data_IF_452095270243
#
_entry.id   IF_452095270243
#
_cell.length_a   1.000
_cell.length_b   1.000
_cell.length_c   1.000
_cell.angle_alpha   90.00
_cell.angle_beta   90.00
_cell.angle_gamma   90.00
#
_symmetry.space_group_name_H-M   'P 1'
#
loop_
_entity.id
_entity.type
_entity.pdbx_description
1 polymer ?
#
# COMPACT_ATOMS: atom_id res chain seq x y z
N UNK A 1 -11.21 -23.22 3.31
CA UNK A 1 -9.85 -22.76 3.83
C UNK A 1 -10.13 -21.02 3.29
N UNK A 2 -10.28 -20.42 4.06
CA UNK A 2 -9.84 -19.32 4.27
C UNK A 2 -8.73 -18.54 4.28
N UNK A 3 -7.81 -18.28 3.26
CA UNK A 3 -6.03 -18.77 3.37
C UNK A 3 -6.00 -17.19 4.29
N UNK A 4 -5.37 -17.45 5.42
CA UNK A 4 -5.20 -15.99 6.52
C UNK A 4 -4.15 -14.87 6.30
N UNK A 5 -4.52 -14.16 5.73
CA UNK A 5 -3.96 -13.34 4.99
C UNK A 5 -3.72 -12.37 5.99
N UNK A 6 -3.88 -12.29 7.28
CA UNK A 6 -3.70 -11.78 8.42
C UNK A 6 -2.12 -11.78 8.77
N UNK A 7 -1.34 -13.04 8.17
CA UNK A 7 -0.26 -13.43 8.47
C UNK A 7 0.55 -13.27 7.52
N UNK A 8 0.10 -13.21 6.34
CA UNK A 8 1.39 -12.94 5.27
C UNK A 8 2.13 -11.38 5.11
N UNK A 9 3.35 -11.81 4.77
CA UNK A 9 3.69 -9.62 4.88
C UNK A 9 3.08 -9.53 3.55
N UNK A 10 3.27 -8.33 3.80
CA UNK A 10 2.76 -7.17 2.99
C UNK A 10 3.20 -5.66 2.85
N UNK A 11 3.09 -5.27 1.46
CA UNK A 11 3.29 -4.06 1.56
C UNK A 11 2.29 -3.39 0.81
N UNK A 12 1.77 -2.51 1.46
CA UNK A 12 0.70 -0.85 0.84
C UNK A 12 1.50 -0.14 0.60
N UNK A 13 1.45 0.01 -0.90
CA UNK A 13 1.94 1.31 -1.66
C UNK A 13 0.98 2.59 -1.71
N UNK A 14 0.41 3.72 -1.46
CA UNK A 14 -0.95 4.15 -0.72
C UNK A 14 -0.75 6.41 -1.52
N UNK A 15 -1.55 6.23 -2.40
CA UNK A 15 -1.32 7.59 -3.11
C UNK A 15 -2.48 8.51 -2.05
N UNK A 16 -1.58 9.53 -2.04
CA UNK A 16 -2.33 10.26 -0.23
C UNK A 16 -3.63 11.55 -0.61
N UNK A 17 -3.66 11.95 -1.89
CA UNK A 17 -4.56 12.68 -2.59
C UNK A 17 -5.68 11.76 -3.85
N UNK A 18 -5.99 10.20 -3.56
CA UNK A 18 -6.68 9.71 -3.89
C UNK A 18 -8.14 9.85 -3.73
N UNK A 19 -9.33 10.52 -4.12
CA UNK A 19 -10.15 11.00 -4.25
C UNK A 19 -11.97 9.54 -4.23
N UNK A 20 -11.00 8.71 -5.01
CA UNK A 20 -11.95 7.14 -4.76
C UNK A 20 -11.45 6.38 -3.65
N UNK A 21 -10.38 5.78 -3.23
CA UNK A 21 -9.99 5.34 -2.28
C UNK A 21 -9.14 6.00 -1.19
N UNK A 22 -9.78 6.80 -0.60
CA UNK A 22 -9.25 7.93 0.06
C UNK A 22 -8.12 6.78 1.23
N UNK A 23 -7.16 7.29 1.47
CA UNK A 23 -5.95 7.26 2.34
C UNK A 23 -6.69 7.02 4.08
N UNK A 24 -7.25 8.10 4.14
CA UNK A 24 -7.88 8.13 5.85
C UNK A 24 -8.85 7.17 6.01
N UNK A 25 -9.83 6.29 5.25
CA UNK A 25 -10.57 5.43 5.37
C UNK A 25 -10.54 3.93 5.09
N UNK A 26 -8.97 3.65 4.20
CA UNK A 26 -8.83 2.69 3.78
C UNK A 26 -7.33 2.24 4.66
N UNK A 27 -5.89 3.10 4.88
CA UNK A 27 -5.21 2.62 5.45
C UNK A 27 -5.40 2.30 6.80
N UNK A 28 -6.15 2.52 7.54
CA UNK A 28 -6.59 1.63 9.07
C UNK A 28 -7.25 -0.19 9.15
N UNK A 29 -7.69 -0.21 8.33
CA UNK A 29 -8.50 -1.32 7.82
C UNK A 29 -7.54 -2.55 7.22
N UNK A 30 -6.30 -1.84 6.79
CA UNK A 30 -5.16 -2.89 6.19
C UNK A 30 -4.17 -2.91 7.53
N UNK A 31 -3.55 -1.67 8.66
CA UNK A 31 -3.38 -1.54 9.41
C UNK A 31 -3.42 -2.69 10.61
N UNK A 32 -5.22 -2.68 10.65
CA UNK A 32 -5.71 -3.37 11.16
C UNK A 32 -5.67 -4.99 11.09
N UNK A 33 -5.55 -5.51 9.89
CA UNK A 33 -5.98 -6.93 8.90
C UNK A 33 -4.77 -7.48 8.99
N UNK A 34 -3.35 -6.75 9.12
CA UNK A 34 -1.89 -7.37 8.56
C UNK A 34 -1.56 -7.11 10.01
N UNK A 35 -1.00 -8.15 10.03
CA UNK A 35 0.14 -8.20 11.26
C UNK A 35 1.77 -7.76 11.24
N UNK A 36 2.04 -8.46 9.52
CA UNK A 36 3.08 -7.41 9.04
C UNK A 36 3.27 -7.27 7.85
N UNK A 37 2.65 -6.09 7.97
CA UNK A 37 1.82 -4.36 6.59
C UNK A 37 3.25 -3.61 7.19
N UNK A 38 3.91 -3.35 5.88
CA UNK A 38 4.68 -2.24 5.22
C UNK A 38 3.84 -1.05 4.59
N UNK A 39 3.97 0.25 5.05
CA UNK A 39 3.08 1.63 4.05
C UNK A 39 4.01 2.33 3.64
N UNK A 40 4.08 2.44 1.85
CA UNK A 40 4.51 3.58 1.62
C UNK A 40 3.90 4.63 1.22
N UNK A 41 3.31 5.81 1.91
CA UNK A 41 2.86 6.86 1.95
C UNK A 41 3.59 7.65 -0.06
N UNK A 42 2.81 8.38 -0.76
CA UNK A 42 3.37 8.91 -1.31
C UNK A 42 2.22 10.06 -1.76
N UNK A 43 2.64 11.56 -0.81
CA UNK A 43 1.98 12.52 -0.49
C UNK A 43 1.83 13.22 -1.58
N UNK A 44 0.71 13.97 -2.28
CA UNK A 44 0.20 14.30 -3.53
C UNK A 44 0.17 13.23 -4.55
N UNK A 45 -0.14 12.35 -4.72
CA UNK A 45 -0.13 11.26 -5.75
C UNK A 45 -1.53 11.19 -5.38
N UNK A 46 -1.96 10.63 -6.89
CA UNK A 46 -3.53 10.53 -6.91
C UNK A 46 -3.58 8.93 -7.31
N UNK A 47 -4.97 8.76 -8.10
CA UNK A 47 -4.95 7.33 -8.39
C UNK A 47 -4.33 6.44 -9.04
N UNK A 48 -3.98 7.24 -10.30
CA UNK A 48 -2.94 6.18 -11.35
C UNK A 48 -1.61 6.39 -10.48
N UNK A 49 -1.40 6.78 -9.67
CA UNK A 49 -0.21 6.95 -9.18
C UNK A 49 1.28 5.82 -9.40
N UNK A 50 0.57 4.77 -10.19
CA UNK A 50 1.67 3.45 -10.72
C UNK A 50 2.48 4.27 -12.16
N UNK A 51 1.69 4.98 -12.37
CA UNK A 51 1.82 5.84 -13.91
C UNK A 51 2.69 6.90 -13.69
N UNK A 52 2.52 7.71 -12.59
CA UNK A 52 3.45 9.06 -11.72
C UNK A 52 4.48 8.51 -11.86
N UNK A 53 4.55 7.18 -10.74
CA UNK A 53 5.72 7.13 -10.04
C UNK A 53 5.89 5.56 -10.09
N UNK A 54 6.03 4.84 -10.80
CA UNK A 54 6.53 3.89 -11.55
C UNK A 54 7.96 3.21 -11.42
N UNK A 55 8.68 3.81 -10.79
CA UNK A 55 10.31 3.35 -9.93
C UNK A 55 9.96 3.54 -8.31
N UNK A 56 9.54 4.40 -8.49
CA UNK A 56 9.41 4.14 -6.11
C UNK A 56 8.43 3.05 -5.95
N UNK A 57 7.58 2.95 -6.79
CA UNK A 57 6.78 1.60 -6.34
C UNK A 57 7.37 0.57 -6.65
N UNK A 58 8.44 0.09 -7.77
CA UNK A 58 9.35 -0.77 -8.05
C UNK A 58 10.12 -0.88 -6.83
N UNK A 59 10.84 0.00 -6.41
CA UNK A 59 12.11 0.24 -5.50
C UNK A 59 11.15 0.01 -4.12
N UNK A 60 10.18 -0.06 -3.93
CA UNK A 60 9.38 -0.19 -2.49
C UNK A 60 9.15 -1.70 -2.80
N UNK A 61 8.44 -2.33 -3.61
CA UNK A 61 8.21 -3.73 -4.27
C UNK A 61 9.74 -4.56 -3.86
N UNK A 62 11.22 -4.21 -4.37
CA UNK A 62 12.10 -4.41 -4.23
C UNK A 62 12.99 -4.85 -2.76
N UNK A 63 12.79 -3.47 -2.07
CA UNK A 63 12.77 -3.13 -0.56
C UNK A 63 12.32 -4.31 0.36
N UNK A 64 10.83 -4.13 0.25
CA UNK A 64 9.97 -5.23 0.91
C UNK A 64 10.29 -7.02 0.82
N UNK A 65 10.61 -7.01 -0.38
CA UNK A 65 10.02 -8.64 -0.49
C UNK A 65 11.50 -9.36 -1.22
N UNK A 66 12.70 -8.49 -1.50
CA UNK A 66 14.34 -8.76 -1.62
C UNK A 66 14.76 -9.96 -0.84
#
# INVERSE_FOLDING_TARGET
MREQLAGKRVLATYPMADRAFSAKTTLPRFRDTFADIEIVEFPGAKHFFFEDKPREVADAILARFS
#
